data_IF_793993803596
#
_entry.id   IF_793993803596
#
_cell.length_a   1.000
_cell.length_b   1.000
_cell.length_c   1.000
_cell.angle_alpha   90.00
_cell.angle_beta   90.00
_cell.angle_gamma   90.00
#
_symmetry.space_group_name_H-M   'P 1'
#
loop_
_entity.id
_entity.type
_entity.pdbx_description
1 polymer ?
#
# COMPACT_ATOMS: atom_id res chain seq x y z
N UNK A 1 -16.56 3.14 1.19
CA UNK A 1 -15.85 2.25 2.33
C UNK A 1 -13.98 2.46 1.92
N UNK A 2 -13.43 2.27 3.25
CA UNK A 2 -12.22 1.98 3.16
C UNK A 2 -11.30 0.89 2.98
N UNK A 3 -10.81 0.64 1.90
CA UNK A 3 -9.65 -0.46 1.66
C UNK A 3 -8.71 -0.78 2.39
N UNK A 4 -8.43 0.41 2.73
CA UNK A 4 -7.12 -0.09 3.71
C UNK A 4 -7.71 -0.31 5.14
N UNK A 5 -8.61 -0.25 5.81
CA UNK A 5 -9.19 -0.95 6.77
C UNK A 5 -9.64 -1.56 6.86
N UNK A 6 -9.79 -2.49 5.55
CA UNK A 6 -10.25 -3.72 5.56
C UNK A 6 -9.03 -4.92 5.26
N UNK A 7 -7.77 -4.03 4.82
CA UNK A 7 -6.51 -4.72 4.74
C UNK A 7 -6.02 -5.13 5.94
N UNK A 8 -5.96 -4.14 6.53
CA UNK A 8 -5.71 -4.06 8.26
C UNK A 8 -6.53 -4.53 9.33
N UNK A 9 -7.82 -5.10 9.24
CA UNK A 9 -8.91 -5.49 9.50
C UNK A 9 -7.97 -7.01 9.25
N UNK A 10 -7.98 -7.80 8.26
CA UNK A 10 -7.42 -8.83 7.90
C UNK A 10 -6.04 -9.23 8.29
N UNK A 11 -5.10 -8.15 8.50
CA UNK A 11 -3.74 -8.74 9.26
C UNK A 11 -4.07 -8.73 11.21
N UNK A 12 -5.53 -7.78 11.34
CA UNK A 12 -5.40 -7.97 12.49
C UNK A 12 -5.14 -6.24 13.34
N UNK A 13 -3.94 -5.58 12.97
CA UNK A 13 -3.82 -4.35 13.10
C UNK A 13 -2.58 -3.70 12.59
N UNK A 14 -2.73 -2.42 12.81
CA UNK A 14 -1.91 -1.32 11.83
C UNK A 14 -0.49 -1.82 11.93
N UNK A 15 -0.07 -2.38 13.63
CA UNK A 15 1.37 -2.59 13.83
C UNK A 15 1.78 -3.37 13.22
N UNK A 16 1.19 -4.55 13.16
CA UNK A 16 1.38 -6.31 12.68
C UNK A 16 1.56 -5.87 10.97
N UNK A 17 0.50 -5.03 10.28
CA UNK A 17 0.06 -5.06 9.07
C UNK A 17 1.64 -4.10 8.68
N UNK A 18 2.30 -2.82 9.58
CA UNK A 18 3.11 -1.79 9.09
C UNK A 18 4.93 -3.00 9.46
N UNK A 19 4.39 -4.00 10.30
CA UNK A 19 5.32 -5.08 10.46
C UNK A 19 6.11 -5.51 9.10
N UNK A 20 4.54 -6.28 9.05
CA UNK A 20 5.23 -7.56 8.48
C UNK A 20 5.10 -6.63 6.58
N UNK A 21 4.94 -6.09 6.55
CA UNK A 21 4.80 -5.16 5.08
C UNK A 21 6.29 -3.50 4.94
N UNK A 22 6.95 -3.98 5.99
CA UNK A 22 7.66 -2.98 6.11
C UNK A 22 7.22 -1.18 6.33
N UNK A 23 6.15 -0.76 5.80
CA UNK A 23 6.01 0.11 6.48
C UNK A 23 5.92 0.41 7.40
N UNK A 24 6.11 1.91 8.14
CA UNK A 24 5.72 2.45 9.25
C UNK A 24 4.44 2.59 9.40
N UNK A 25 3.98 2.54 10.76
CA UNK A 25 2.83 2.42 11.44
C UNK A 25 2.33 3.67 11.45
N UNK A 26 3.29 4.94 11.83
CA UNK A 26 2.47 6.28 11.56
C UNK A 26 1.97 6.47 9.96
N UNK A 27 3.12 5.83 8.48
CA UNK A 27 2.39 5.89 7.61
C UNK A 27 0.69 5.54 7.27
N UNK A 28 0.50 4.23 7.85
CA UNK A 28 -0.58 3.71 7.88
C UNK A 28 -1.75 4.63 8.49
N UNK A 29 -1.40 5.03 9.53
CA UNK A 29 -2.45 6.00 10.11
C UNK A 29 -2.54 7.70 9.65
N UNK A 30 -1.40 8.26 8.85
CA UNK A 30 -1.52 9.12 7.84
C UNK A 30 -2.76 8.45 6.68
N UNK A 31 -2.15 7.18 6.38
CA UNK A 31 -3.50 7.24 5.13
C UNK A 31 -4.98 7.38 5.74
N UNK A 32 -4.84 6.61 6.87
CA UNK A 32 -6.47 6.54 7.77
C UNK A 32 -6.92 7.80 7.91
N UNK A 33 -6.16 8.75 8.29
CA UNK A 33 -6.38 10.67 8.08
C UNK A 33 -6.73 10.95 7.28
N UNK A 34 -6.74 10.02 5.83
CA UNK A 34 -6.89 10.71 4.42
C UNK A 34 -5.70 11.68 3.89
N UNK A 35 -4.53 11.35 4.33
CA UNK A 35 -3.23 11.62 3.52
C UNK A 35 -3.21 10.26 2.24
N UNK A 36 -2.45 10.93 1.32
CA UNK A 36 -3.00 10.04 -0.20
C UNK A 36 -1.34 9.07 -0.10
N UNK A 37 -1.75 8.04 -0.24
CA UNK A 37 -1.05 6.50 -0.41
C UNK A 37 -0.19 7.18 -1.58
N UNK A 38 1.42 7.35 -1.31
CA UNK A 38 1.90 7.42 -2.74
C UNK A 38 2.56 5.90 -3.74
N UNK A 39 2.43 6.12 -4.84
CA UNK A 39 2.35 4.95 -5.84
C UNK A 39 3.01 4.15 -5.43
N UNK A 40 4.34 4.05 -5.07
CA UNK A 40 5.13 2.66 -4.34
C UNK A 40 4.33 2.04 -3.40
N UNK A 41 3.70 2.93 -2.33
CA UNK A 41 3.70 2.17 -1.08
C UNK A 41 1.81 1.32 -1.46
N UNK A 42 1.21 2.32 -2.43
CA UNK A 42 -0.41 1.32 -2.79
C UNK A 42 0.43 -0.14 -3.74
N UNK A 43 1.63 0.07 -4.43
CA UNK A 43 2.16 -1.25 -5.02
C UNK A 43 2.82 -2.25 -4.01
N UNK A 44 3.36 -1.94 -2.70
CA UNK A 44 3.80 -2.82 -1.76
C UNK A 44 2.45 -3.27 -1.02
N UNK A 45 1.86 -2.47 -0.82
CA UNK A 45 0.71 -2.98 -0.01
C UNK A 45 -0.23 -3.88 -1.21
N UNK A 46 -0.36 -3.74 -2.27
CA UNK A 46 -0.95 -4.67 -3.25
C UNK A 46 -0.03 -6.00 -3.21
N UNK A 47 1.04 -5.91 -3.08
CA UNK A 47 1.78 -7.60 -3.26
C UNK A 47 1.80 -8.17 -2.04
N UNK A 48 1.86 -7.39 -1.18
CA UNK A 48 1.71 -7.76 0.40
C UNK A 48 0.69 -8.74 0.86
N UNK A 49 -0.55 -7.55 0.68
CA UNK A 49 -1.87 -8.59 0.75
C UNK A 49 -2.51 -9.80 -0.15
N UNK A 50 -1.20 -9.74 -1.38
CA UNK A 50 -1.51 -11.32 -2.62
C UNK A 50 -2.51 -10.62 -3.04
N UNK A 51 -2.96 -9.24 -3.50
CA UNK A 51 -4.25 -9.04 -4.24
C UNK A 51 -5.70 -8.58 -3.65
N UNK A 52 -5.20 -8.89 -2.13
CA UNK A 52 -6.47 -9.00 -1.54
C UNK A 52 -7.61 -7.25 -1.14
N UNK A 53 -6.23 -6.52 -1.32
CA UNK A 53 -6.40 -4.95 -2.17
C UNK A 53 -5.47 -4.51 -2.89
N UNK A 54 -6.88 -3.99 -4.33
CA UNK A 54 -5.33 -3.70 -5.21
C UNK A 54 -5.01 -1.98 -5.29
N UNK A 55 -3.89 -1.34 -5.87
CA UNK A 55 -3.79 -0.16 -5.53
C UNK A 55 -5.02 0.91 -6.45
N UNK A 56 -5.52 0.30 -7.41
CA UNK A 56 -6.56 1.00 -7.49
C UNK A 56 -7.77 1.05 -6.80
N UNK A 57 -7.89 0.07 -6.04
CA UNK A 57 -9.05 0.56 -4.85
C UNK A 57 -8.37 1.46 -3.85
N UNK A 58 -7.47 1.35 -3.57
CA UNK A 58 -6.47 2.28 -2.74
C UNK A 58 -6.27 3.25 -2.72
N UNK A 59 -6.32 3.45 -4.29
CA UNK A 59 -6.20 5.11 -4.64
C UNK A 59 -6.71 5.00 -6.65
N UNK A 60 -8.05 5.10 -6.31
CA UNK A 60 -9.21 5.12 -7.28
C UNK A 60 -8.65 7.31 -8.61
N UNK A 61 -8.15 7.32 -8.09
CA UNK A 61 -7.67 8.94 -8.68
C UNK A 61 -6.24 8.51 -9.19
N UNK A 62 -6.07 7.90 -9.33
CA UNK A 62 -4.32 7.50 -9.59
C UNK A 62 -4.31 6.44 -11.22
N UNK A 63 -4.19 6.60 -11.88
CA UNK A 63 -4.13 5.63 -13.40
C UNK A 63 -2.82 5.29 -13.18
N UNK A 64 -3.37 3.44 -12.68
CA UNK A 64 -2.56 2.73 -12.72
C UNK A 64 -1.74 2.44 -13.65
N UNK A 65 -2.37 2.06 -15.18
CA UNK A 65 -1.78 1.34 -16.26
C UNK A 65 -0.91 2.53 -16.71
N UNK A 66 -0.72 3.16 -16.22
CA UNK A 66 0.25 4.31 -16.69
C UNK A 66 1.46 4.18 -16.09
N UNK A 67 1.28 4.27 -14.39
CA UNK A 67 2.39 3.79 -13.27
C UNK A 67 2.77 2.11 -13.20
N UNK A 68 2.01 1.52 -13.75
CA UNK A 68 2.95 0.43 -13.80
C UNK A 68 3.65 -0.07 -15.15
N UNK A 69 3.39 0.84 -16.19
CA UNK A 69 4.23 0.72 -17.27
C UNK A 69 5.75 1.59 -17.27
N UNK A 70 5.48 2.50 -16.25
CA UNK A 70 6.88 3.68 -15.54
C UNK A 70 7.90 2.60 -14.65
N UNK A 71 7.18 1.58 -14.07
CA UNK A 71 7.91 1.13 -13.05
C UNK A 71 8.20 -0.30 -13.51
N UNK A 72 9.47 -1.03 -14.08
CA UNK A 72 9.77 -2.10 -14.07
C UNK A 72 9.91 -3.37 -12.42
N UNK A 73 9.13 -4.34 -12.76
CA UNK A 73 8.95 -5.04 -11.51
C UNK A 73 10.43 -5.88 -10.98
N UNK A 74 10.45 -5.32 -9.95
CA UNK A 74 11.93 -4.98 -9.22
C UNK A 74 12.47 -4.05 -8.92
N UNK A 75 12.41 -3.00 -7.71
CA UNK A 75 13.34 -1.84 -7.90
C UNK A 75 13.33 -2.11 -5.64
N UNK A 76 13.15 -3.37 -5.02
CA UNK A 76 13.60 -3.61 -3.70
C UNK A 76 14.80 -4.02 -3.53
N UNK A 77 15.72 -3.18 -3.49
CA UNK A 77 17.00 -3.20 -2.74
C UNK A 77 17.86 -2.16 -2.74
N UNK A 78 17.71 -0.48 -2.44
CA UNK A 78 19.12 -0.01 -1.88
C UNK A 78 18.84 0.66 -0.55
N UNK A 79 19.19 0.38 0.27
CA UNK A 79 19.30 1.13 1.58
C UNK A 79 20.84 1.99 1.56
N UNK A 80 21.02 3.14 1.57
CA UNK A 80 22.24 3.63 1.98
C UNK A 80 21.90 4.21 2.93
#
# INVERSE_FOLDING_TARGET
MNYLKKAINKVGSQKEFGHIYGVSQVAVSKWLNGNKIGEDKAILVEQALNGFVTCEELRPDVNWSVVRKGVPPVALNDKK
#
